data_IF_863054851199
#
_entry.id   IF_863054851199
#
_cell.length_a   1.000
_cell.length_b   1.000
_cell.length_c   1.000
_cell.angle_alpha   90.00
_cell.angle_beta   90.00
_cell.angle_gamma   90.00
#
_symmetry.space_group_name_H-M   'P 1'
#
loop_
_entity.id
_entity.type
_entity.pdbx_description
1 polymer ?
#
# COMPACT_ATOMS: atom_id res chain seq x y z
N UNK A 1 29.66 21.01 13.61
CA UNK A 1 28.44 20.56 12.30
C UNK A 1 27.38 21.63 12.17
N UNK A 2 27.24 22.41 11.26
CA UNK A 2 26.61 23.26 10.76
C UNK A 2 24.84 22.91 10.92
N UNK A 3 24.21 23.45 11.16
CA UNK A 3 22.82 23.57 12.16
C UNK A 3 22.21 24.99 10.77
N UNK A 4 21.81 24.29 9.99
CA UNK A 4 20.77 25.66 9.11
C UNK A 4 19.79 26.50 9.61
N UNK A 5 19.56 27.81 9.32
CA UNK A 5 18.94 28.70 10.02
C UNK A 5 17.82 27.74 9.37
N UNK A 6 16.17 28.05 9.87
CA UNK A 6 15.18 27.86 9.97
C UNK A 6 14.93 26.08 9.36
N UNK A 7 15.48 25.10 10.48
CA UNK A 7 15.99 23.22 10.32
C UNK A 7 14.35 22.23 9.41
N UNK A 8 13.27 23.31 10.01
CA UNK A 8 12.51 22.97 9.27
C UNK A 8 11.62 22.85 7.92
N UNK A 9 12.34 24.30 7.37
CA UNK A 9 12.30 24.58 5.88
C UNK A 9 13.68 23.69 5.05
N UNK A 10 14.71 24.42 6.06
CA UNK A 10 16.10 24.34 5.19
C UNK A 10 16.81 22.89 5.34
N UNK A 11 16.12 22.32 6.17
CA UNK A 11 17.02 20.72 6.55
C UNK A 11 15.78 19.32 6.27
N UNK A 12 14.77 19.88 5.25
CA UNK A 12 13.88 18.98 4.59
C UNK A 12 14.61 17.67 3.61
N UNK A 13 13.77 16.41 3.55
CA UNK A 13 14.84 15.48 2.85
C UNK A 13 15.80 15.08 3.95
N UNK A 14 16.95 15.68 4.75
CA UNK A 14 18.02 15.56 5.04
C UNK A 14 17.96 15.73 6.60
N UNK A 15 17.10 15.36 7.09
CA UNK A 15 17.03 15.64 8.64
C UNK A 15 17.77 14.82 9.48
N UNK A 16 18.01 13.42 9.12
CA UNK A 16 19.02 12.53 9.74
C UNK A 16 20.51 12.75 9.82
N UNK A 17 20.95 13.82 8.68
CA UNK A 17 22.24 14.13 8.57
C UNK A 17 22.63 14.96 9.57
N UNK A 18 21.52 15.89 10.40
CA UNK A 18 21.58 16.89 11.25
C UNK A 18 21.32 16.18 12.63
N UNK A 19 22.00 16.12 13.35
CA UNK A 19 22.41 15.64 14.75
C UNK A 19 21.30 15.59 15.71
N UNK A 20 20.85 17.52 15.37
CA UNK A 20 20.29 18.02 16.42
C UNK A 20 18.85 17.62 16.35
N UNK A 21 18.10 17.20 14.79
CA UNK A 21 16.73 16.95 14.63
C UNK A 21 16.57 15.02 15.00
N UNK A 22 17.44 14.69 15.23
CA UNK A 22 17.35 12.84 15.85
C UNK A 22 16.57 12.37 16.76
N UNK A 23 16.86 13.94 18.14
CA UNK A 23 15.58 13.94 19.16
C UNK A 23 14.24 14.05 18.56
N UNK A 24 14.09 14.53 17.77
CA UNK A 24 13.15 15.28 17.39
C UNK A 24 12.07 14.19 16.50
N UNK A 25 12.86 13.37 15.35
CA UNK A 25 12.28 12.09 14.78
C UNK A 25 11.90 11.12 15.49
N UNK A 26 12.50 10.52 16.84
CA UNK A 26 12.59 9.53 17.83
C UNK A 26 11.13 9.98 18.40
N UNK A 27 11.09 11.28 18.77
CA UNK A 27 10.15 11.61 20.00
C UNK A 27 8.57 11.47 19.16
N UNK A 28 8.81 11.75 17.63
CA UNK A 28 7.45 11.61 16.67
C UNK A 28 6.80 10.43 16.54
N UNK A 29 7.99 9.40 16.27
CA UNK A 29 7.89 7.94 15.95
C UNK A 29 7.29 7.22 17.23
N UNK A 30 7.83 8.15 18.45
CA UNK A 30 7.28 7.46 19.81
C UNK A 30 5.53 7.84 20.18
N UNK A 31 5.58 8.94 19.74
CA UNK A 31 3.82 9.42 19.60
C UNK A 31 3.24 8.16 18.88
N UNK A 32 4.13 7.51 17.59
CA UNK A 32 2.90 7.19 16.91
C UNK A 32 2.85 5.76 17.20
N UNK A 33 4.00 5.27 17.68
CA UNK A 33 4.02 3.99 18.50
C UNK A 33 2.86 4.04 19.83
N UNK A 34 2.80 4.91 20.25
CA UNK A 34 1.90 4.94 21.21
C UNK A 34 0.53 5.14 20.67
N UNK A 35 0.15 6.03 19.42
CA UNK A 35 -1.31 6.46 19.14
C UNK A 35 -1.61 4.98 18.65
N UNK A 36 -0.76 4.21 18.03
CA UNK A 36 -1.05 2.41 17.29
C UNK A 36 -1.65 1.64 18.42
N UNK A 37 -0.87 1.82 19.45
CA UNK A 37 -0.42 0.68 20.48
C UNK A 37 -1.94 1.00 21.14
N UNK A 38 -2.51 2.08 21.70
CA UNK A 38 -3.85 2.75 22.80
C UNK A 38 -4.65 2.58 21.70
N UNK A 39 -4.61 3.75 20.85
CA UNK A 39 -6.09 3.81 19.93
C UNK A 39 -6.13 3.14 18.97
N UNK A 40 -5.29 2.38 18.48
CA UNK A 40 -5.10 1.76 17.12
C UNK A 40 -5.15 0.37 16.51
N UNK A 41 -5.89 -0.11 17.60
CA UNK A 41 -6.31 -1.67 17.66
C UNK A 41 -6.94 -1.56 16.55
N UNK A 42 -7.68 -2.95 15.93
CA UNK A 42 -8.86 -3.13 15.61
C UNK A 42 -10.43 -3.03 16.25
N UNK A 43 -10.82 -2.11 15.76
CA UNK A 43 -12.06 -1.61 16.34
C UNK A 43 -11.59 -0.32 16.89
N UNK A 44 -10.52 0.25 17.09
CA UNK A 44 -9.80 1.52 17.85
C UNK A 44 -10.31 2.43 16.49
N UNK A 45 -9.47 3.93 17.11
CA UNK A 45 -9.95 5.08 16.35
C UNK A 45 -9.16 5.31 15.17
N UNK A 46 -10.33 5.94 14.30
CA UNK A 46 -9.74 5.82 12.84
C UNK A 46 -9.20 6.86 12.53
N UNK A 47 -9.45 8.28 13.58
CA UNK A 47 -8.50 9.55 13.60
C UNK A 47 -7.08 9.01 14.12
N UNK A 48 -6.82 8.59 15.13
CA UNK A 48 -5.41 7.53 15.44
C UNK A 48 -4.46 6.89 14.65
N UNK A 49 -5.58 6.56 13.59
CA UNK A 49 -4.36 5.60 12.27
C UNK A 49 -4.51 6.65 11.16
N UNK A 50 -5.02 7.66 10.84
CA UNK A 50 -5.10 8.76 10.46
C UNK A 50 -3.88 9.87 10.60
N UNK A 51 -3.82 10.10 11.75
CA UNK A 51 -2.64 11.18 12.42
C UNK A 51 -1.63 10.24 13.03
N UNK A 52 -1.34 8.88 13.11
CA UNK A 52 0.15 8.10 12.34
C UNK A 52 0.44 8.17 11.23
N UNK A 53 -0.47 7.97 10.61
CA UNK A 53 -0.53 7.71 8.69
C UNK A 53 0.52 9.32 8.71
N UNK A 54 0.04 10.38 8.44
CA UNK A 54 -0.06 12.08 8.46
C UNK A 54 1.79 11.99 9.18
N UNK A 55 1.71 11.75 10.08
CA UNK A 55 3.03 11.73 10.97
C UNK A 55 4.35 10.95 10.59
N UNK A 56 4.18 9.85 10.00
CA UNK A 56 4.89 8.76 9.36
C UNK A 56 5.26 9.41 7.89
N UNK A 57 4.08 9.84 7.02
CA UNK A 57 4.65 10.37 5.81
C UNK A 57 5.52 11.38 5.56
N UNK A 58 5.28 12.73 7.02
CA UNK A 58 5.66 13.68 6.94
C UNK A 58 7.35 13.60 7.51
N UNK A 59 7.53 12.54 8.41
CA UNK A 59 8.55 11.49 8.90
C UNK A 59 9.78 11.59 8.06
N UNK A 60 8.67 10.62 6.75
CA UNK A 60 9.49 10.45 5.20
C UNK A 60 9.89 11.67 4.33
N UNK A 61 9.40 12.47 4.30
CA UNK A 61 9.28 13.47 3.34
C UNK A 61 10.53 14.63 4.29
N UNK A 62 10.46 14.38 5.42
CA UNK A 62 11.41 15.74 6.17
C UNK A 62 13.09 14.57 6.11
N UNK A 63 12.91 12.92 6.09
CA UNK A 63 13.85 12.09 5.97
C UNK A 63 14.04 10.72 4.67
N UNK A 64 14.29 11.36 3.51
CA UNK A 64 14.48 10.97 2.59
C UNK A 64 14.88 9.54 2.28
N UNK A 65 15.93 9.43 3.31
CA UNK A 65 16.66 8.64 3.05
C UNK A 65 16.07 6.91 4.39
N UNK A 66 14.94 7.55 5.33
CA UNK A 66 14.26 6.74 5.76
C UNK A 66 14.82 5.79 6.67
N UNK A 67 16.04 6.57 7.31
CA UNK A 67 16.97 6.00 8.43
C UNK A 67 15.76 5.10 10.19
N UNK A 68 14.91 5.31 10.14
CA UNK A 68 14.11 5.18 11.21
C UNK A 68 13.20 4.24 10.34
N UNK A 69 13.54 3.40 9.20
CA UNK A 69 11.87 2.52 8.79
C UNK A 69 11.03 2.99 8.76
N UNK A 70 10.31 3.89 8.92
CA UNK A 70 8.97 4.42 9.01
C UNK A 70 8.25 4.02 7.53
N UNK A 71 8.93 3.51 6.54
CA UNK A 71 8.39 2.93 5.37
C UNK A 71 7.59 1.62 5.69
N UNK A 72 7.97 1.18 6.53
CA UNK A 72 7.98 -0.43 7.36
C UNK A 72 6.43 -0.56 7.63
N UNK A 73 5.49 0.74 8.04
CA UNK A 73 4.51 0.83 9.05
C UNK A 73 3.46 1.14 7.82
N UNK A 74 3.66 1.58 6.95
CA UNK A 74 2.74 3.28 5.92
C UNK A 74 2.06 2.32 5.34
N UNK A 75 2.30 1.01 4.96
CA UNK A 75 1.59 0.39 3.44
C UNK A 75 0.15 -0.13 5.02
N UNK A 76 0.27 -0.67 5.82
CA UNK A 76 -0.61 -1.39 6.78
C UNK A 76 -1.84 -0.41 7.19
N UNK A 77 -1.29 0.87 7.27
CA UNK A 77 -1.86 2.19 7.91
C UNK A 77 -2.66 2.79 6.57
N UNK A 78 -2.52 2.73 5.39
CA UNK A 78 -3.10 2.50 4.13
C UNK A 78 -4.30 2.15 4.25
N UNK A 79 -4.18 0.91 4.09
CA UNK A 79 -4.91 -0.62 4.10
C UNK A 79 -5.84 -0.49 4.99
N UNK A 80 -5.54 0.01 6.54
CA UNK A 80 -6.73 -0.05 7.68
C UNK A 80 -7.61 0.98 7.37
N UNK A 81 -6.74 2.05 6.84
CA UNK A 81 -8.08 3.28 6.42
C UNK A 81 -8.59 3.25 5.04
N UNK A 82 -8.99 1.93 4.38
CA UNK A 82 -9.38 1.51 2.93
C UNK A 82 -8.55 2.10 1.88
N UNK A 83 -7.52 2.86 2.03
CA UNK A 83 -6.78 3.62 0.88
C UNK A 83 -5.87 2.46 0.03
N UNK A 84 -6.23 1.86 -0.27
CA UNK A 84 -5.56 0.48 -0.80
C UNK A 84 -4.66 1.04 -1.86
N UNK A 85 -5.01 1.40 -2.56
CA UNK A 85 -4.72 2.33 -4.19
C UNK A 85 -3.07 2.85 -3.70
N UNK A 86 -3.31 3.70 -2.79
CA UNK A 86 -2.42 4.35 -1.97
C UNK A 86 -1.23 3.74 -1.23
N UNK A 87 -1.77 2.70 -0.81
CA UNK A 87 -1.04 1.50 -0.09
C UNK A 87 0.46 0.81 -1.28
N UNK A 88 -0.68 0.77 -2.48
CA UNK A 88 0.00 -0.50 -3.66
C UNK A 88 0.59 1.08 -4.62
N UNK A 89 0.41 2.36 -4.73
CA UNK A 89 1.14 3.02 -5.28
C UNK A 89 2.75 3.29 -4.33
N UNK A 90 2.26 3.79 -3.44
CA UNK A 90 3.44 3.28 -2.08
C UNK A 90 4.85 2.46 -2.36
N UNK A 91 4.45 0.77 -2.02
CA UNK A 91 5.15 0.26 -1.99
C UNK A 91 5.79 -0.28 -3.51
N UNK A 92 4.79 0.36 -4.52
CA UNK A 92 5.56 0.32 -6.18
C UNK A 92 6.50 1.16 -6.71
N UNK A 93 6.38 2.66 -5.83
CA UNK A 93 7.53 3.60 -5.80
C UNK A 93 8.72 2.66 -5.19
N UNK A 94 8.90 2.47 -3.98
CA UNK A 94 9.59 1.47 -3.21
C UNK A 94 10.48 -0.20 -4.16
N UNK A 95 9.50 -0.34 -4.54
CA UNK A 95 9.79 -1.63 -5.65
C UNK A 95 10.19 -1.14 -6.95
N UNK A 96 10.57 0.05 -7.54
CA UNK A 96 10.61 0.27 -8.74
C UNK A 96 11.78 1.54 -9.17
N UNK A 97 11.41 2.79 -8.26
CA UNK A 97 12.22 3.68 -8.24
C UNK A 97 13.54 3.78 -7.40
N UNK A 98 13.02 2.97 -6.25
CA UNK A 98 14.21 3.01 -5.12
C UNK A 98 14.96 1.95 -5.02
N UNK A 99 14.58 0.68 -5.31
CA UNK A 99 15.05 -0.59 -5.09
C UNK A 99 16.44 -0.39 -6.48
N UNK A 100 16.47 0.80 -7.46
CA UNK A 100 17.60 1.21 -8.71
C UNK A 100 18.89 1.30 -7.47
N UNK A 101 20.26 0.54 -7.74
CA UNK A 101 21.21 0.72 -6.73
C UNK A 101 21.84 2.57 -6.73
N UNK A 102 21.70 2.73 -7.63
CA UNK A 102 21.72 4.42 -8.15
C UNK A 102 20.67 5.48 -7.66
N UNK A 103 19.30 4.91 -6.99
CA UNK A 103 18.66 6.45 -6.38
C UNK A 103 19.38 7.25 -4.93
N UNK A 104 19.89 8.15 -5.15
CA UNK A 104 20.21 9.07 -4.49
C UNK A 104 19.32 9.80 -3.86
N UNK A 105 19.03 9.13 -2.43
CA UNK A 105 18.03 10.20 -2.03
C UNK A 105 18.38 11.26 -0.96
N UNK A 106 19.46 11.73 -1.21
CA UNK A 106 20.08 13.13 -0.75
C UNK A 106 19.96 14.25 -1.97
N UNK A 107 19.07 13.38 -3.03
CA UNK A 107 19.06 14.47 -4.35
C UNK A 107 17.50 14.80 -4.14
N UNK A 108 17.31 16.28 -3.59
CA UNK A 108 16.10 16.71 -3.65
C UNK A 108 15.41 16.83 -4.81
N UNK A 109 16.02 17.30 -6.52
CA UNK A 109 15.68 17.34 -7.43
C UNK A 109 14.89 15.74 -8.12
N UNK A 110 15.21 14.64 -7.98
CA UNK A 110 14.57 13.10 -7.81
C UNK A 110 13.46 12.99 -7.45
N UNK A 111 12.45 12.59 -8.61
CA UNK A 111 11.38 12.26 -8.01
C UNK A 111 11.14 11.15 -6.64
N UNK A 112 10.17 11.54 -5.42
CA UNK A 112 9.98 11.16 -4.83
C UNK A 112 8.62 10.44 -4.20
N UNK A 113 8.33 9.84 -4.30
CA UNK A 113 6.89 9.13 -3.89
C UNK A 113 5.81 9.75 -5.17
N UNK A 114 6.28 9.46 -6.41
CA UNK A 114 5.90 10.25 -7.76
C UNK A 114 4.79 8.69 -8.47
N UNK A 115 5.08 7.87 -7.93
CA UNK A 115 3.80 6.78 -8.59
C UNK A 115 2.32 7.21 -7.65
N UNK A 116 1.65 7.21 -8.90
CA UNK A 116 0.08 7.66 -8.94
C UNK A 116 -0.51 6.45 -9.42
N UNK A 117 -2.01 6.15 -9.15
CA UNK A 117 -3.24 5.38 -9.97
C UNK A 117 -2.10 4.52 -10.85
N UNK A 118 -1.58 3.54 -10.10
CA UNK A 118 -1.15 2.25 -10.91
C UNK A 118 -1.88 1.55 -11.16
N UNK A 119 -1.25 0.53 -11.80
CA UNK A 119 -2.24 -0.37 -12.35
C UNK A 119 -2.17 -1.35 -11.26
N UNK A 120 -3.71 -1.73 -10.17
CA UNK A 120 -3.40 -2.84 -9.23
C UNK A 120 -3.51 -4.18 -9.38
N UNK A 121 -4.06 -4.18 -11.09
CA UNK A 121 -4.30 -5.61 -11.52
C UNK A 121 -3.10 -6.01 -12.23
N UNK A 122 -2.10 -5.22 -12.47
CA UNK A 122 -0.39 -5.72 -13.34
C UNK A 122 0.17 -6.99 -12.09
N UNK A 123 1.14 -7.54 -12.71
CA UNK A 123 2.06 -8.73 -12.33
C UNK A 123 2.31 -7.72 -11.19
N UNK A 124 2.71 -8.88 -10.06
CA UNK A 124 3.80 -8.66 -9.20
C UNK A 124 5.21 -8.05 -9.65
N UNK A 125 5.62 -6.96 -9.25
CA UNK A 125 6.69 -6.57 -9.07
C UNK A 125 7.94 -8.02 -9.47
N UNK A 126 9.20 -8.01 -9.65
CA UNK A 126 10.06 -8.94 -9.94
C UNK A 126 10.72 -9.07 -8.36
N UNK A 127 10.76 -7.95 -8.06
CA UNK A 127 11.61 -7.57 -6.04
C UNK A 127 10.46 -7.94 -5.17
N UNK A 128 9.34 -8.36 -5.38
CA UNK A 128 8.44 -9.25 -4.38
C UNK A 128 8.45 -10.66 -4.82
N UNK A 129 8.62 -10.85 -6.21
CA UNK A 129 8.75 -12.21 -6.26
C UNK A 129 10.00 -13.24 -6.20
N UNK A 130 11.03 -12.62 -6.06
CA UNK A 130 12.17 -13.13 -6.54
C UNK A 130 13.22 -12.74 -5.44
N UNK A 131 13.52 -11.43 -4.67
CA UNK A 131 14.78 -10.68 -4.21
C UNK A 131 15.29 -11.41 -2.75
N UNK A 132 16.58 -10.99 -3.04
CA UNK A 132 17.22 -11.41 -1.30
C UNK A 132 16.75 -10.38 -0.51
N UNK A 133 16.67 -9.39 -0.74
CA UNK A 133 15.99 -8.10 -0.21
C UNK A 133 15.25 -7.28 -0.12
N UNK A 134 13.83 -8.51 0.20
CA UNK A 134 12.26 -8.69 0.26
C UNK A 134 11.90 -7.99 1.93
N UNK A 135 11.29 -6.52 1.66
CA UNK A 135 10.46 -6.30 2.40
C UNK A 135 9.50 -6.80 2.74
N UNK A 136 9.52 -7.58 3.82
CA UNK A 136 8.18 -8.64 3.82
C UNK A 136 6.93 -8.03 4.54
N UNK A 137 7.08 -6.53 4.95
CA UNK A 137 5.76 -5.44 5.84
C UNK A 137 5.21 -5.27 4.13
N UNK A 138 6.10 -5.19 2.84
CA UNK A 138 5.43 -4.48 2.11
C UNK A 138 4.66 -5.73 1.55
N UNK A 139 5.62 -7.03 1.16
CA UNK A 139 4.68 -7.80 -0.21
C UNK A 139 3.65 -8.56 0.83
N UNK A 140 3.43 -8.36 2.27
CA UNK A 140 2.23 -8.73 3.44
C UNK A 140 0.90 -7.71 2.29
N UNK A 141 1.39 -6.60 2.71
CA UNK A 141 0.45 -5.47 2.28
C UNK A 141 -0.06 -5.68 0.76
N UNK A 142 0.65 -6.12 0.04
CA UNK A 142 0.61 -6.30 -0.99
C UNK A 142 -0.36 -7.59 -1.17
N UNK A 143 -0.03 -9.09 -0.86
CA UNK A 143 -0.88 -10.27 -0.47
C UNK A 143 -2.03 -9.86 0.02
N UNK A 144 -2.23 -8.80 0.81
CA UNK A 144 -3.69 -8.13 1.57
C UNK A 144 -4.22 -7.98 0.67
N UNK A 145 -3.90 -6.61 -0.45
CA UNK A 145 -4.22 -5.82 -1.30
C UNK A 145 -5.32 -6.63 -2.55
N UNK A 146 -4.32 -7.70 -3.11
CA UNK A 146 -4.60 -8.71 -3.89
C UNK A 146 -5.78 -9.76 -3.31
N UNK A 147 -5.62 -10.01 -2.49
CA UNK A 147 -6.67 -10.65 -1.88
C UNK A 147 -8.08 -10.17 -1.55
N UNK A 148 -7.89 -8.69 -1.12
CA UNK A 148 -9.46 -7.68 -1.27
C UNK A 148 -10.19 -8.21 -2.07
N UNK A 149 -9.33 -7.41 -3.62
CA UNK A 149 -9.98 -7.43 -4.93
C UNK A 149 -10.30 -9.32 -5.15
N UNK A 150 -9.26 -10.24 -5.13
CA UNK A 150 -10.30 -11.58 -5.36
C UNK A 150 -11.12 -12.27 -4.79
N UNK A 151 -11.44 -11.32 -3.51
CA UNK A 151 -12.67 -11.41 -2.58
C UNK A 151 -14.09 -10.78 -3.54
N UNK A 152 -13.63 -9.23 -3.85
CA UNK A 152 -14.44 -8.48 -4.40
C UNK A 152 -14.52 -9.11 -5.99
N UNK A 153 -13.99 -9.17 -6.71
CA UNK A 153 -14.25 -10.26 -8.11
C UNK A 153 -15.23 -11.15 -8.00
N UNK A 154 -14.63 -12.09 -6.58
CA UNK A 154 -15.28 -13.53 -6.78
C UNK A 154 -16.70 -13.07 -6.01
N UNK A 155 -16.77 -12.11 -5.46
CA UNK A 155 -18.30 -11.68 -5.08
C UNK A 155 -19.29 -10.80 -6.50
N UNK A 156 -18.74 -10.53 -7.04
CA UNK A 156 -19.36 -9.84 -8.66
C UNK A 156 -19.65 -10.79 -9.74
N UNK A 157 -18.63 -11.85 -9.33
CA UNK A 157 -18.89 -13.45 -10.43
C UNK A 157 -20.04 -13.92 -9.97
N UNK A 158 -19.86 -14.20 -8.77
CA UNK A 158 -21.16 -15.09 -7.96
C UNK A 158 -22.34 -14.38 -8.10
N UNK A 159 -22.33 -13.04 -7.78
CA UNK A 159 -23.33 -11.80 -7.93
C UNK A 159 -23.90 -12.02 -9.60
N UNK A 160 -23.39 -11.83 -10.57
CA UNK A 160 -23.43 -12.16 -12.05
C UNK A 160 -23.92 -13.53 -12.25
N UNK A 161 -23.29 -14.89 -11.81
CA UNK A 161 -24.34 -15.87 -12.07
C UNK A 161 -25.60 -15.98 -11.36
N UNK A 162 -25.93 -15.91 -10.09
CA UNK A 162 -26.68 -16.18 -9.72
C UNK A 162 -28.39 -15.40 -10.15
N UNK A 163 -28.33 -14.26 -10.85
CA UNK A 163 -28.88 -13.42 -11.87
C UNK A 163 -29.21 -13.01 -13.14
N UNK A 164 -28.25 -13.96 -13.48
CA UNK A 164 -28.47 -14.61 -15.05
C UNK A 164 -29.36 -15.11 -15.70
N UNK A 165 -29.75 -14.26 -16.01
CA UNK A 165 -31.19 -14.20 -17.28
C UNK A 165 -32.28 -14.25 -16.79
N UNK A 166 -32.93 -13.82 -15.23
CA UNK A 166 -34.18 -13.25 -14.91
C UNK A 166 -34.29 -11.75 -14.58
N UNK A 167 -33.16 -11.57 -14.63
CA UNK A 167 -32.44 -9.63 -14.24
C UNK A 167 -31.82 -9.05 -15.59
N UNK A 168 -32.22 -7.91 -16.15
CA UNK A 168 -31.18 -7.23 -16.67
C UNK A 168 -30.10 -6.71 -16.41
N UNK A 169 -29.47 -6.78 -17.40
CA UNK A 169 -28.07 -6.83 -17.05
C UNK A 169 -27.18 -5.23 -16.14
N UNK A 170 -28.18 -4.28 -16.54
CA UNK A 170 -28.08 -2.89 -16.22
C UNK A 170 -28.11 -2.97 -14.22
N UNK A 171 -29.59 -3.55 -13.92
CA UNK A 171 -29.78 -4.32 -12.69
C UNK A 171 -28.46 -5.11 -11.99
N UNK A 172 -28.14 -5.92 -12.50
CA UNK A 172 -27.00 -6.92 -12.02
C UNK A 172 -25.86 -6.03 -11.72
N UNK A 173 -25.63 -4.87 -12.77
CA UNK A 173 -24.55 -4.12 -12.57
C UNK A 173 -24.47 -3.30 -11.14
N UNK A 174 -26.25 -2.65 -10.90
CA UNK A 174 -25.97 -1.67 -9.63
C UNK A 174 -25.90 -3.17 -8.47
N UNK A 175 -26.31 -4.18 -8.76
CA UNK A 175 -26.20 -4.84 -7.48
C UNK A 175 -24.49 -5.43 -7.09
N UNK A 176 -23.77 -5.56 -8.32
CA UNK A 176 -22.64 -5.82 -8.32
C UNK A 176 -21.63 -4.99 -7.19
N UNK A 177 -22.07 -3.57 -7.84
CA UNK A 177 -21.38 -2.56 -7.04
C UNK A 177 -21.67 -2.42 -5.82
N UNK A 178 -22.87 -3.24 -4.90
CA UNK A 178 -22.90 -2.96 -3.49
C UNK A 178 -22.39 -4.27 -2.69
N UNK A 179 -21.83 -4.96 -3.53
CA UNK A 179 -21.45 -6.35 -3.13
C UNK A 179 -19.86 -6.15 -3.02
N UNK A 180 -18.77 -4.98 -3.80
CA UNK A 180 -17.34 -4.72 -3.70
C UNK A 180 -17.18 -3.69 -2.78
N UNK A 181 -15.40 -4.13 -2.41
CA UNK A 181 -14.86 -2.76 -1.88
C UNK A 181 -14.43 -1.49 -2.65
N UNK A 182 -14.21 -0.72 -1.57
CA UNK A 182 -13.77 0.55 -2.19
C UNK A 182 -12.23 0.38 -3.52
N UNK A 183 -12.02 -0.71 -3.84
CA UNK A 183 -10.79 -0.60 -4.68
C UNK A 183 -11.57 -1.39 -6.34
N UNK A 184 -12.73 -1.97 -6.07
CA UNK A 184 -13.07 -2.23 -7.28
C UNK A 184 -14.43 -0.99 -7.86
N UNK A 185 -14.46 -0.75 -6.86
CA UNK A 185 -15.93 0.23 -6.76
C UNK A 185 -15.29 1.70 -7.53
N UNK A 186 -13.98 2.06 -7.38
CA UNK A 186 -13.16 3.12 -7.93
C UNK A 186 -13.05 2.78 -9.53
N UNK A 187 -13.17 1.52 -9.86
CA UNK A 187 -12.99 1.05 -10.88
C UNK A 187 -13.64 -0.03 -11.57
N UNK A 188 -14.91 0.55 -12.43
CA UNK A 188 -15.51 0.17 -13.28
C UNK A 188 -15.53 -0.66 -13.90
N UNK A 189 -14.52 -0.68 -15.10
CA UNK A 189 -13.94 -1.49 -15.56
C UNK A 189 -13.53 -2.68 -15.64
N UNK A 190 -13.12 -2.78 -14.40
CA UNK A 190 -13.02 -4.34 -13.08
C UNK A 190 -14.19 -5.39 -13.34
N UNK A 191 -15.18 -4.14 -13.40
CA UNK A 191 -16.60 -5.32 -13.24
C UNK A 191 -17.01 -5.16 -14.67
N UNK A 192 -16.66 -4.70 -15.86
CA UNK A 192 -16.94 -4.48 -17.03
C UNK A 192 -17.23 -5.89 -17.63
N UNK A 193 -17.72 -6.53 -18.42
CA UNK A 193 -18.63 -8.00 -19.25
C UNK A 193 -18.67 -8.92 -18.33
N UNK A 194 -19.10 -10.27 -19.08
CA UNK A 194 -20.17 -11.09 -18.66
C UNK A 194 -19.58 -11.90 -17.78
N UNK A 195 -19.39 -12.83 -17.01
CA UNK A 195 -19.31 -14.05 -15.73
C UNK A 195 -18.10 -14.26 -16.59
N UNK A 196 -17.70 -15.02 -17.56
CA UNK A 196 -16.92 -15.26 -17.97
C UNK A 196 -15.18 -14.56 -18.21
N UNK A 197 -15.61 -13.44 -18.49
CA UNK A 197 -14.61 -11.81 -18.52
C UNK A 197 -14.20 -11.48 -16.95
N UNK A 198 -15.12 -11.69 -16.14
CA UNK A 198 -14.96 -11.28 -14.55
C UNK A 198 -14.15 -13.03 -14.39
N UNK A 199 -14.28 -14.04 -14.48
CA UNK A 199 -13.59 -15.40 -13.99
C UNK A 199 -12.22 -15.70 -14.76
N UNK A 200 -12.31 -14.86 -15.63
CA UNK A 200 -10.64 -14.88 -16.49
C UNK A 200 -9.58 -13.70 -15.77
N UNK A 201 -10.50 -12.35 -15.08
CA UNK A 201 -9.73 -11.50 -13.82
C UNK A 201 -9.08 -12.64 -12.54
N UNK A 202 -10.49 -13.03 -12.14
CA UNK A 202 -10.78 -13.94 -10.70
C UNK A 202 -9.13 -14.95 -10.62
N UNK A 203 -8.89 -15.50 -12.30
CA UNK A 203 -8.13 -16.42 -12.29
C UNK A 203 -6.39 -15.59 -11.90
N UNK A 204 -6.41 -15.01 -12.97
CA UNK A 204 -5.25 -13.88 -13.06
C UNK A 204 -5.02 -13.20 -11.69
N UNK A 205 -5.68 -12.79 -10.94
CA UNK A 205 -5.32 -12.32 -9.82
C UNK A 205 -5.26 -13.47 -8.42
N UNK A 206 -5.86 -14.27 -9.05
CA UNK A 206 -5.70 -15.82 -7.27
C UNK A 206 -4.32 -16.68 -7.89
N UNK A 207 -3.73 -16.31 -9.47
CA UNK A 207 -2.20 -16.88 -9.49
C UNK A 207 -1.37 -15.81 -8.58
N UNK A 208 -1.43 -14.31 -8.84
CA UNK A 208 -0.63 -13.56 -8.80
C UNK A 208 -0.70 -13.54 -6.71
N UNK A 209 -2.11 -13.64 -5.87
CA UNK A 209 -1.87 -13.68 -4.87
C UNK A 209 -1.06 -15.37 -3.97
N UNK A 210 -1.20 -16.35 -5.40
CA UNK A 210 -0.50 -17.91 -4.85
C UNK A 210 1.45 -17.55 -4.99
N UNK A 211 1.54 -16.46 -6.04
CA UNK A 211 2.79 -16.19 -6.40
C UNK A 211 3.88 -15.38 -5.29
N UNK A 212 2.75 -14.34 -4.80
CA UNK A 212 3.43 -13.31 -3.70
C UNK A 212 3.22 -14.22 -2.53
N UNK A 213 2.38 -15.08 -2.09
CA UNK A 213 2.10 -16.13 -0.78
C UNK A 213 3.50 -17.18 -0.79
N UNK A 214 3.16 -17.59 -1.90
CA UNK A 214 4.92 -18.57 -2.17
C UNK A 214 5.85 -18.27 -2.05
N UNK A 215 6.29 -16.57 -2.16
CA UNK A 215 7.39 -15.66 -2.00
C UNK A 215 7.29 -15.53 -0.50
N UNK A 216 6.44 -15.23 0.37
CA UNK A 216 6.34 -14.64 1.84
C UNK A 216 6.85 -16.09 2.67
N UNK A 217 5.47 -17.11 2.43
CA UNK A 217 6.26 -18.60 2.86
C UNK A 217 7.51 -19.00 2.63
N UNK A 218 8.57 -18.61 1.84
CA UNK A 218 10.03 -18.97 1.01
C UNK A 218 10.56 -18.25 2.20
N UNK A 219 10.19 -16.82 2.57
CA UNK A 219 11.34 -16.14 2.94
C UNK A 219 10.86 -16.41 4.68
N UNK A 220 9.85 -16.32 5.11
CA UNK A 220 9.59 -16.45 6.46
C UNK A 220 8.40 -17.69 6.81
N UNK A 221 8.85 -18.89 7.07
CA UNK A 221 7.98 -20.19 7.08
C UNK A 221 7.10 -19.75 8.21
N UNK A 222 6.82 -18.94 9.35
CA UNK A 222 6.17 -18.87 10.42
C UNK A 222 5.26 -17.65 10.24
N UNK A 223 5.19 -16.91 9.31
CA UNK A 223 4.49 -15.90 8.62
C UNK A 223 3.23 -16.28 8.78
#
# INVERSE_FOLDING_TARGET
>A
MFVPDNIFENGVGLFWRITETRPYMRARYQLVDTLLLFFGAAGGCIDAVQTSLDHLLDMLQLCRSDNMGVRDVIPALFIRLNRDQEAYDFVKCYATTRDMSDYDCDDMDLPFLDVKDADILEPPVKTWTGSRSLQMSHVVAMTLIKVRILFDLQSALNTTKAFQGPVPEEIIGLIREQFVGSIVQSRPEMLKGGAEEIARRVETIKTQVTDLYGSVNKHNPHF
#
